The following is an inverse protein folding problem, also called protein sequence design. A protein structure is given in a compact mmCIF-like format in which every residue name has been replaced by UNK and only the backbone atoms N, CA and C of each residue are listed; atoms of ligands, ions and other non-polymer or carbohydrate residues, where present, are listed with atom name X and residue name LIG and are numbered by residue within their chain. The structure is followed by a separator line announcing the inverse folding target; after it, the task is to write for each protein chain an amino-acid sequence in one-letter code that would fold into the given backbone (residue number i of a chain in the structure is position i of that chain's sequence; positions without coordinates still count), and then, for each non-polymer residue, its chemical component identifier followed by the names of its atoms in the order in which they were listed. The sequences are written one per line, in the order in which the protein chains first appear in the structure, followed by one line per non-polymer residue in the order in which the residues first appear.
data_IF_815001821832
#
_entry.id   IF_815001821832
#
_cell.length_a   1.000
_cell.length_b   1.000
_cell.length_c   1.000
_cell.angle_alpha   90.00
_cell.angle_beta   90.00
_cell.angle_gamma   90.00
#
_symmetry.space_group_name_H-M   'P 1'
#
loop_
_entity.id
_entity.type
_entity.pdbx_description
1 polymer ?
#
# COMPACT_ATOMS: atom_id res chain seq x y z
N UNK A 1 -8.81 -4.79 -1.45
CA UNK A 1 -9.87 -4.18 -2.06
C UNK A 1 -9.50 -3.55 -3.04
N UNK A 2 -9.89 -2.84 -4.34
CA UNK A 2 -9.08 -1.94 -5.21
C UNK A 2 -9.56 -0.53 -4.76
N UNK A 3 -10.54 0.36 -4.58
CA UNK A 3 -10.70 0.92 -4.08
C UNK A 3 -10.81 1.42 -2.62
N UNK A 4 -10.35 2.25 -1.39
CA UNK A 4 -10.24 3.03 -0.23
C UNK A 4 -11.58 3.10 0.03
N UNK A 5 -12.23 1.90 0.27
CA UNK A 5 -13.93 2.03 0.68
C UNK A 5 -14.01 2.71 1.78
N UNK A 6 -13.05 2.66 3.15
CA UNK A 6 -13.50 3.66 4.07
C UNK A 6 -13.31 4.88 4.04
N UNK A 7 -12.61 5.41 3.10
CA UNK A 7 -12.67 6.88 2.59
C UNK A 7 -13.74 7.39 1.95
N UNK A 8 -13.81 6.67 1.41
CA UNK A 8 -15.70 6.80 0.52
C UNK A 8 -16.79 7.02 1.32
N UNK A 9 -16.69 6.45 2.86
CA UNK A 9 -17.70 5.99 3.38
C UNK A 9 -18.39 4.97 3.30
N UNK A 10 -18.38 4.12 2.70
CA UNK A 10 -19.24 2.86 2.24
C UNK A 10 -19.87 2.16 3.05
N UNK A 11 -20.98 2.35 2.73
CA UNK A 11 -22.25 1.30 3.87
C UNK A 11 -21.75 0.10 3.62
N UNK A 12 -21.53 -0.93 2.65
CA UNK A 12 -21.14 -1.82 1.80
C UNK A 12 -19.86 -2.65 3.27
N UNK A 13 -18.69 -2.08 2.68
CA UNK A 13 -17.58 -1.88 3.63
C UNK A 13 -17.67 -1.37 5.21
N UNK A 14 -18.54 -0.93 5.70
CA UNK A 14 -19.23 -0.73 7.10
C UNK A 14 -19.63 -1.96 7.33
N UNK A 15 -20.43 -2.54 6.75
CA UNK A 15 -20.84 -4.36 6.97
C UNK A 15 -19.99 -5.22 6.95
N UNK A 16 -18.68 -5.13 5.96
CA UNK A 16 -17.65 -6.30 6.47
C UNK A 16 -16.66 -5.45 7.16
N UNK A 17 -16.38 -4.44 8.26
CA UNK A 17 -16.02 -3.97 8.89
C UNK A 17 -16.66 -4.48 10.30
N UNK A 18 -17.76 -4.29 10.29
CA UNK A 18 -18.60 -4.90 11.41
C UNK A 18 -18.68 -6.07 11.52
N UNK A 19 -18.68 -7.17 10.29
CA UNK A 19 -18.21 -8.62 10.53
C UNK A 19 -16.99 -9.34 10.82
N UNK A 20 -16.10 -8.27 10.78
CA UNK A 20 -14.63 -8.96 10.97
C UNK A 20 -14.53 -8.72 12.48
N UNK A 21 -15.42 -7.78 13.33
CA UNK A 21 -15.65 -7.93 14.94
C UNK A 21 -14.15 -7.41 15.62
N UNK A 22 -13.62 -8.60 16.47
CA UNK A 22 -12.62 -8.27 17.05
C UNK A 22 -11.46 -9.24 16.01
N UNK A 23 -11.38 -9.65 15.07
CA UNK A 23 -10.47 -10.82 14.25
C UNK A 23 -9.46 -9.82 13.80
N UNK A 24 -8.09 -10.10 14.16
CA UNK A 24 -6.99 -9.66 13.82
C UNK A 24 -7.36 -9.31 11.84
N UNK A 25 -7.01 -8.11 11.46
CA UNK A 25 -7.06 -7.97 10.32
C UNK A 25 -5.98 -6.60 9.66
N UNK A 26 -5.64 -6.92 8.59
CA UNK A 26 -5.63 -5.44 7.83
C UNK A 26 -6.00 -5.06 6.90
N UNK A 27 -6.25 -3.85 6.15
CA UNK A 27 -7.09 -3.32 5.55
C UNK A 27 -6.00 -2.78 4.17
N UNK A 28 -5.83 -3.31 2.90
CA UNK A 28 -5.04 -2.58 1.85
C UNK A 28 -6.16 -2.39 0.52
N UNK A 29 -6.34 -0.85 0.00
CA UNK A 29 -5.91 -0.73 -0.91
C UNK A 29 -5.34 0.24 -1.80
N UNK A 30 -6.05 0.59 -3.24
CA UNK A 30 -5.03 1.34 -3.71
C UNK A 30 -6.02 2.84 -4.94
N UNK A 31 -6.17 2.70 -5.37
CA UNK A 31 -6.93 3.73 -6.43
C UNK A 31 -6.23 4.89 -6.80
N UNK A 32 -6.28 5.69 -5.88
CA UNK A 32 -5.49 6.91 -5.38
C UNK A 32 -4.50 7.17 -6.00
N UNK A 33 -3.31 6.76 -6.60
CA UNK A 33 -2.15 6.68 -6.61
C UNK A 33 -1.28 7.50 -5.31
N UNK A 34 -1.60 7.27 -4.28
CA UNK A 34 -0.97 8.06 -3.76
C UNK A 34 -1.03 7.28 -1.91
N UNK A 35 0.45 7.02 -1.36
CA UNK A 35 0.14 6.23 -0.46
C UNK A 35 -0.46 6.88 0.82
N UNK A 36 -1.11 6.27 1.85
CA UNK A 36 -1.72 6.66 2.84
C UNK A 36 -1.23 5.50 3.76
N UNK A 37 -1.24 5.98 5.12
CA UNK A 37 -1.87 4.40 6.59
C UNK A 37 -1.94 5.44 7.26
N UNK A 38 -3.27 4.66 7.58
CA UNK A 38 -3.92 4.88 9.04
C UNK A 38 -4.36 3.73 10.06
N UNK A 39 -4.53 4.18 11.44
CA UNK A 39 -4.80 3.18 12.53
C UNK A 39 -6.22 3.62 12.78
N UNK A 40 -7.21 2.40 11.96
CA UNK A 40 -8.67 2.81 12.56
C UNK A 40 -9.21 1.52 12.74
N UNK A 41 -10.08 1.80 14.01
CA UNK A 41 -9.98 -0.03 15.54
C UNK A 41 -9.43 -0.04 15.98
N UNK A 42 -8.09 -0.02 15.60
CA UNK A 42 -6.85 -0.38 16.08
C UNK A 42 -6.47 -0.98 15.20
N UNK A 43 -6.58 -1.51 13.74
CA UNK A 43 -6.14 -2.00 12.88
C UNK A 43 -5.63 -1.31 11.52
N UNK A 44 -4.58 -1.85 11.15
CA UNK A 44 -3.81 -1.04 9.75
C UNK A 44 -4.90 -0.72 8.73
N UNK A 45 -4.71 -0.05 8.01
CA UNK A 45 -5.33 0.44 6.53
C UNK A 45 -4.50 1.18 5.59
N UNK A 46 -4.01 0.54 4.93
CA UNK A 46 -2.74 0.97 3.85
C UNK A 46 -3.57 1.87 2.18
N UNK A 47 -3.68 2.62 1.74
CA UNK A 47 -3.66 2.77 0.57
C UNK A 47 -2.65 3.16 0.02
N UNK A 48 -2.07 2.19 -1.09
CA UNK A 48 -0.82 1.69 -1.50
C UNK A 48 -0.78 3.16 -3.22
N UNK A 49 0.36 3.73 -2.84
CA UNK A 49 0.61 4.48 -3.82
C UNK A 49 0.91 3.33 -5.51
N UNK A 50 2.36 4.20 -6.91
CA UNK A 50 1.97 3.51 -7.71
C UNK A 50 3.25 2.82 -7.78
N UNK A 51 3.33 1.44 -9.03
CA UNK A 51 4.23 1.50 -9.65
C UNK A 51 4.44 1.76 -10.98
N UNK A 52 4.59 2.92 -11.11
CA UNK A 52 4.89 3.83 -12.23
C UNK A 52 3.93 4.23 -13.08
N UNK A 53 2.62 4.54 -12.33
CA UNK A 53 1.54 5.70 -13.09
C UNK A 53 1.80 6.46 -12.43
N UNK A 54 0.70 7.54 -13.03
CA UNK A 54 0.67 8.83 -12.69
C UNK A 54 0.32 9.32 -11.31
N UNK A 55 0.87 10.41 -10.48
CA UNK A 55 0.18 10.31 -8.82
C UNK A 55 -0.74 11.73 -8.90
N UNK A 56 -1.64 11.61 -8.63
CA UNK A 56 -2.69 12.46 -8.21
C UNK A 56 -2.82 13.56 -6.96
N UNK A 57 -1.41 13.36 -6.53
CA UNK A 57 -1.02 14.41 -5.33
C UNK A 57 -0.06 14.36 -5.21
N UNK A 58 0.24 15.88 -4.88
CA UNK A 58 2.10 15.72 -4.23
C UNK A 58 1.82 15.70 -2.72
N UNK A 59 2.99 15.37 -2.13
CA UNK A 59 3.85 14.92 -0.77
C UNK A 59 4.42 13.83 -0.43
N UNK A 60 4.63 13.65 0.61
CA UNK A 60 5.32 12.34 0.97
C UNK A 60 4.85 10.66 0.64
N UNK A 61 3.53 10.50 0.28
CA UNK A 61 2.76 9.26 -0.36
C UNK A 61 3.23 9.27 -1.50
N UNK A 62 3.60 10.21 -2.63
CA UNK A 62 3.93 10.29 -3.89
C UNK A 62 5.34 9.46 -4.83
N UNK A 63 4.97 8.28 -4.40
CA UNK A 63 6.02 7.61 -4.95
C UNK A 63 5.58 6.06 -5.29
N UNK A 64 6.37 5.63 -6.43
CA UNK A 64 6.47 4.06 -6.86
C UNK A 64 6.92 2.93 -5.85
N UNK A 65 6.06 2.34 -5.06
CA UNK A 65 6.42 1.38 -4.52
C UNK A 65 6.29 0.01 -4.00
N UNK A 66 6.71 -0.81 -3.55
CA UNK A 66 5.90 -2.24 -2.59
C UNK A 66 6.09 -2.38 -1.27
N UNK A 67 4.80 -2.39 -0.90
CA UNK A 67 4.97 -3.30 0.66
C UNK A 67 5.37 -4.45 0.63
N UNK A 68 6.07 -5.08 1.46
CA UNK A 68 6.26 -6.12 1.70
C UNK A 68 5.98 -6.23 3.34
N UNK A 69 5.35 -7.75 3.00
CA UNK A 69 4.67 -8.40 4.30
C UNK A 69 5.14 -9.73 4.56
N UNK A 70 5.51 -9.74 6.02
CA UNK A 70 5.93 -10.61 6.69
C UNK A 70 5.31 -10.50 7.73
N UNK A 71 4.85 -12.17 7.73
CA UNK A 71 3.74 -12.52 9.21
C UNK A 71 4.80 -13.53 10.02
N UNK A 72 4.58 -13.37 11.42
CA UNK A 72 4.66 -14.25 12.90
C UNK A 72 3.73 -14.21 13.26
N UNK A 73 3.94 -15.19 14.76
CA UNK A 73 2.86 -15.10 16.10
C UNK A 73 2.67 -13.51 16.51
N UNK A 74 3.46 -12.64 16.30
CA UNK A 74 2.84 -11.61 17.12
C UNK A 74 2.03 -10.71 16.01
N UNK A 75 2.38 -11.24 14.79
CA UNK A 75 1.78 -10.76 13.57
C UNK A 75 2.06 -10.18 12.09
N UNK A 76 1.45 -9.60 11.53
CA UNK A 76 1.89 -8.61 10.00
C UNK A 76 3.08 -7.53 10.50
N UNK A 77 4.07 -7.60 10.32
CA UNK A 77 4.96 -6.37 9.48
C UNK A 77 5.13 -6.21 8.28
N UNK A 78 5.65 -4.60 8.17
CA UNK A 78 5.49 -3.93 7.02
C UNK A 78 6.86 -3.32 7.07
N UNK A 79 7.11 -3.73 5.43
CA UNK A 79 8.40 -2.69 5.03
C UNK A 79 7.83 -1.81 3.75
N UNK A 80 7.83 -0.74 3.44
CA UNK A 80 7.53 -0.42 1.97
C UNK A 80 9.26 0.32 1.24
N UNK A 81 9.30 -0.42 0.03
CA UNK A 81 10.38 -0.97 -0.50
C UNK A 81 9.69 0.40 -1.73
N UNK A 82 10.65 1.37 -1.33
CA UNK A 82 10.53 2.50 -3.19
C UNK A 82 11.44 2.12 -4.24
N UNK A 83 11.00 2.18 -4.72
CA UNK A 83 11.21 1.97 -6.39
C UNK A 83 12.22 3.36 -6.51
N UNK A 84 13.42 3.24 -7.01
CA UNK A 84 13.89 4.59 -7.75
C UNK A 84 14.65 4.37 -9.13
N UNK A 85 13.84 3.18 -9.65
CA UNK A 85 14.31 2.72 -11.54
C UNK A 85 13.17 1.80 -11.55
N UNK A 86 12.50 2.55 -12.77
CA UNK A 86 11.69 1.58 -13.57
C UNK A 86 12.23 1.89 -15.13
N UNK A 87 12.42 0.67 -15.11
CA UNK A 87 13.66 0.06 -16.78
C UNK A 87 12.84 -0.12 -17.64
N UNK A 88 12.89 0.48 -19.01
CA UNK A 88 11.94 -0.17 -20.49
C UNK A 88 12.22 -1.75 -20.31
N UNK A 89 11.53 -2.33 -20.91
CA UNK A 89 12.42 -4.16 -21.67
C UNK A 89 13.50 -4.12 -21.58
N UNK A 90 14.56 -3.28 -22.09
CA UNK A 90 16.22 -3.56 -21.80
C UNK A 90 16.83 -4.05 -20.82
N UNK A 91 15.90 -3.34 -19.79
CA UNK A 91 16.35 -3.47 -18.23
C UNK A 91 17.37 -3.11 -17.87
N UNK A 92 18.00 -1.97 -18.67
CA UNK A 92 19.77 -1.61 -18.29
C UNK A 92 19.21 -0.90 -16.72
N UNK A 93 20.36 -1.32 -16.33
CA UNK A 93 20.34 -0.51 -15.16
C UNK A 93 21.29 0.25 -14.64
N UNK A 94 21.88 0.25 -15.14
CA UNK A 94 23.67 1.23 -15.42
C UNK A 94 24.17 1.23 -14.36
N UNK A 95 24.11 -0.07 -13.43
CA UNK A 95 24.96 -0.53 -12.39
C UNK A 95 25.92 -1.00 -12.90
N UNK A 96 27.10 -0.30 -12.20
CA UNK A 96 28.41 -0.52 -11.95
C UNK A 96 28.77 -2.29 -11.59
N UNK A 97 29.55 -2.96 -12.21
CA UNK A 97 29.84 -4.17 -11.64
C UNK A 97 30.88 -4.10 -10.65
N UNK A 98 30.45 -4.32 -9.18
CA UNK A 98 31.50 -4.38 -8.18
C UNK A 98 32.95 -4.73 -8.55
N UNK A 99 34.38 -3.97 -8.61
CA UNK A 99 35.45 -4.87 -8.35
C UNK A 99 35.84 -5.63 -7.72
#
# INVERSE_FOLDING_TARGET
MHKPAWTLKSAAFDKIEAMLANRKYTVIAGHNHYYSHELRNGRDYFQMGTVGAISHQEGPGKMDHLAWVTVDKAGPHYALVRLTGLLDKNGETGQTLAR
#
